data_IF_365571215879
#
_entry.id   IF_365571215879
#
_cell.length_a   1.000
_cell.length_b   1.000
_cell.length_c   1.000
_cell.angle_alpha   90.00
_cell.angle_beta   90.00
_cell.angle_gamma   90.00
#
_symmetry.space_group_name_H-M   'P 1'
#
loop_
_entity.id
_entity.type
_entity.pdbx_description
1 polymer ?
#
# COMPACT_ATOMS: atom_id res chain seq x y z
N UNK A 1 -1.49 -28.67 -1.03
CA UNK A 1 -2.45 -27.87 -0.78
C UNK A 1 -2.84 -26.67 -0.11
N UNK A 2 -2.85 -25.13 -0.07
CA UNK A 2 -2.90 -24.26 -1.22
C UNK A 2 -1.74 -23.48 -0.72
N UNK A 3 -0.91 -22.89 -1.92
CA UNK A 3 0.06 -22.15 -1.81
C UNK A 3 -0.83 -20.72 -2.35
N UNK A 4 -1.40 -20.30 -0.75
CA UNK A 4 -1.96 -18.92 -1.32
C UNK A 4 -1.46 -17.96 -2.11
N UNK A 5 -1.60 -17.97 -3.90
CA UNK A 5 -0.95 -16.91 -4.49
C UNK A 5 -1.11 -15.24 -4.06
N UNK A 6 0.04 -14.95 -3.41
CA UNK A 6 -0.07 -13.70 -2.72
C UNK A 6 -0.45 -12.53 -3.66
N UNK A 7 -1.25 -11.80 -3.89
CA UNK A 7 -1.66 -11.28 -5.06
C UNK A 7 -0.56 -9.91 -5.81
N UNK A 8 -0.20 -9.46 -4.45
CA UNK A 8 1.27 -8.29 -4.92
C UNK A 8 2.55 -9.02 -5.33
N UNK A 9 2.75 -10.17 -5.24
CA UNK A 9 4.16 -10.73 -5.37
C UNK A 9 4.73 -11.64 -6.53
N UNK A 10 3.65 -11.28 -7.41
CA UNK A 10 3.93 -11.85 -9.05
C UNK A 10 3.47 -10.65 -9.91
N UNK A 11 2.80 -9.60 -9.09
CA UNK A 11 2.13 -8.39 -9.63
C UNK A 11 3.45 -7.04 -10.31
N UNK A 12 3.07 -6.59 -11.45
CA UNK A 12 4.12 -5.37 -11.99
C UNK A 12 4.07 -4.33 -10.69
N UNK A 13 5.11 -4.14 -10.97
CA UNK A 13 4.97 -2.63 -9.81
C UNK A 13 4.03 -1.54 -10.23
N UNK A 14 4.16 -1.47 -11.55
CA UNK A 14 2.86 -0.38 -11.60
C UNK A 14 1.60 -0.47 -11.62
N UNK A 15 1.42 -1.59 -11.94
CA UNK A 15 -0.09 -1.95 -11.98
C UNK A 15 -0.70 -2.18 -10.03
N UNK A 16 0.48 -2.72 -9.20
CA UNK A 16 0.35 -2.37 -7.83
C UNK A 16 0.22 -1.15 -6.81
N UNK A 17 1.01 -0.15 -7.83
CA UNK A 17 0.70 1.37 -7.13
C UNK A 17 -0.47 1.85 -7.98
N UNK A 18 -0.76 1.43 -8.75
CA UNK A 18 -1.89 1.62 -9.48
C UNK A 18 -3.15 1.29 -8.73
N UNK A 19 -3.81 0.16 -8.23
CA UNK A 19 -4.18 -0.18 -7.22
C UNK A 19 -4.12 0.33 -5.84
N UNK A 20 -3.03 0.43 -5.00
CA UNK A 20 -2.97 1.49 -4.16
C UNK A 20 -3.32 2.90 -4.32
N UNK A 21 -3.16 3.59 -5.44
CA UNK A 21 -3.27 4.85 -5.91
C UNK A 21 -4.91 4.83 -5.57
N UNK A 22 -5.40 3.89 -6.62
CA UNK A 22 -7.18 3.72 -6.70
C UNK A 22 -8.00 3.87 -5.69
N UNK A 23 -7.32 2.62 -4.47
CA UNK A 23 -7.78 2.22 -3.25
C UNK A 23 -7.91 3.70 -2.25
N UNK A 24 -6.78 4.53 -2.41
CA UNK A 24 -6.35 5.70 -1.39
C UNK A 24 -7.50 6.85 -2.12
N UNK A 25 -7.32 6.92 -3.96
CA UNK A 25 -8.72 7.83 -3.62
C UNK A 25 -10.01 7.29 -3.14
N UNK A 26 -10.63 5.91 -3.58
CA UNK A 26 -11.97 5.88 -3.00
C UNK A 26 -12.19 5.56 -1.95
N UNK A 27 -11.35 5.42 -0.97
CA UNK A 27 -11.60 5.06 0.89
C UNK A 27 -10.81 6.85 0.82
N UNK A 28 -10.45 7.41 0.60
CA UNK A 28 -10.11 8.87 1.04
C UNK A 28 -8.49 8.57 1.69
N UNK A 29 -7.88 7.72 2.41
CA UNK A 29 -6.41 7.45 2.88
C UNK A 29 -6.77 5.51 3.18
N UNK A 30 -5.09 5.57 3.21
CA UNK A 30 -4.72 4.04 3.25
C UNK A 30 -3.88 3.71 4.61
N UNK A 31 -3.57 2.62 4.88
CA UNK A 31 -2.81 2.38 5.83
C UNK A 31 -2.15 1.30 5.42
N UNK A 32 -0.55 1.33 5.60
CA UNK A 32 0.58 0.49 5.51
C UNK A 32 0.25 -0.74 5.80
N UNK A 33 -0.56 -1.18 7.09
CA UNK A 33 -0.35 -2.25 7.33
C UNK A 33 -1.72 -3.03 6.85
N UNK A 34 -2.85 -2.73 6.13
CA UNK A 34 -3.90 -2.96 5.32
C UNK A 34 -3.38 -3.85 4.09
N UNK A 35 -2.38 -2.24 3.14
CA UNK A 35 -1.95 -3.21 2.33
C UNK A 35 -1.03 -3.91 2.28
N UNK A 36 0.05 -4.02 3.34
CA UNK A 36 0.67 -5.00 3.03
C UNK A 36 -0.48 -6.57 3.38
N UNK A 37 -1.49 -6.55 3.89
CA UNK A 37 -2.64 -7.74 4.43
C UNK A 37 -3.46 -8.31 3.19
N UNK A 38 -3.80 -6.77 2.26
CA UNK A 38 -4.40 -7.12 1.37
C UNK A 38 -3.68 -7.48 0.19
N UNK A 39 -2.62 -6.94 -0.35
CA UNK A 39 -1.47 -7.15 -1.49
C UNK A 39 -0.60 -8.38 -1.22
N UNK A 40 -0.30 -8.75 0.08
CA UNK A 40 0.98 -9.85 0.51
C UNK A 40 1.99 -9.69 0.19
N UNK A 41 2.62 -8.15 0.55
CA UNK A 41 4.06 -7.79 0.03
C UNK A 41 4.53 -7.62 1.24
N UNK A 42 5.71 -7.14 1.00
CA UNK A 42 6.59 -6.75 2.12
C UNK A 42 6.01 -5.44 2.88
N UNK A 43 6.44 -5.06 3.51
CA UNK A 43 6.51 -3.81 4.52
C UNK A 43 7.36 -2.56 3.96
N UNK A 44 8.64 -3.17 3.73
CA UNK A 44 9.33 -2.32 2.92
C UNK A 44 8.81 -2.15 1.13
N UNK A 45 8.20 -3.08 0.71
CA UNK A 45 7.71 -3.10 -0.97
C UNK A 45 6.46 -1.62 -0.79
N UNK A 46 5.48 -2.00 -0.05
CA UNK A 46 4.94 -0.90 0.16
C UNK A 46 5.02 0.51 0.31
N UNK A 47 6.54 0.55 1.42
CA UNK A 47 6.97 1.97 1.67
C UNK A 47 7.58 2.66 0.20
N UNK A 48 8.23 1.56 -0.57
CA UNK A 48 9.04 1.92 -1.61
C UNK A 48 7.73 2.44 -2.37
N UNK A 49 6.64 1.97 -3.13
CA UNK A 49 5.74 2.04 -3.75
C UNK A 49 4.54 3.12 -2.93
N UNK A 50 4.89 3.26 -1.76
CA UNK A 50 4.30 4.47 -1.72
C UNK A 50 5.03 6.15 -1.74
N UNK A 51 5.85 5.40 -1.57
CA UNK A 51 7.48 6.55 -1.85
C UNK A 51 7.01 7.04 -3.49
N UNK A 52 7.31 6.46 -4.26
CA UNK A 52 6.96 7.07 -5.86
C UNK A 52 5.87 7.50 -6.07
N UNK A 53 4.44 6.92 -5.35
CA UNK A 53 3.25 7.36 -5.78
C UNK A 53 3.37 8.83 -5.32
N UNK A 54 4.44 9.50 -4.31
CA UNK A 54 4.19 10.65 -3.40
C UNK A 54 5.04 11.35 -3.96
N UNK A 55 6.39 11.13 -4.88
CA UNK A 55 7.02 11.66 -5.96
C UNK A 55 6.71 12.26 -7.07
N UNK A 56 5.85 11.31 -7.54
CA UNK A 56 4.60 11.35 -8.61
C UNK A 56 3.16 12.39 -8.29
N UNK A 57 3.14 12.69 -7.11
CA UNK A 57 2.22 13.53 -6.46
C UNK A 57 0.82 12.67 -6.77
N UNK A 58 1.21 11.27 -6.94
CA UNK A 58 -0.42 10.61 -6.97
C UNK A 58 -0.82 10.45 -5.68
N UNK A 59 0.08 10.60 -4.85
CA UNK A 59 -0.61 10.39 -3.19
C UNK A 59 -0.21 11.40 -2.25
N UNK A 60 -0.78 11.86 -1.07
CA UNK A 60 -0.05 12.80 -0.31
C UNK A 60 -0.10 11.48 1.31
N UNK A 61 1.47 11.90 1.22
CA UNK A 61 1.75 11.07 2.59
C UNK A 61 1.24 11.83 3.87
N UNK A 62 0.27 11.23 4.69
CA UNK A 62 -0.36 11.95 5.85
C UNK A 62 0.61 10.85 7.03
N UNK A 63 1.61 11.50 7.63
CA UNK A 63 2.02 10.71 8.52
C UNK A 63 1.08 10.79 10.52
N UNK A 64 -0.11 9.81 9.88
CA UNK A 64 -0.90 9.54 10.99
C UNK A 64 -0.29 9.13 12.10
N UNK A 65 0.51 9.78 12.93
CA UNK A 65 0.67 9.32 14.37
C UNK A 65 -0.31 8.41 15.18
N UNK A 66 0.19 7.42 15.85
CA UNK A 66 -0.55 6.70 16.75
C UNK A 66 -0.44 7.64 18.15
N UNK A 67 -1.91 7.93 18.75
CA UNK A 67 -1.31 8.03 19.64
C UNK A 67 -2.17 6.87 20.58
N UNK A 68 -1.35 6.49 22.03
CA UNK A 68 -1.83 5.22 22.82
C UNK A 68 -3.14 5.69 23.50
N UNK A 69 -4.46 4.99 23.44
CA UNK A 69 -5.29 5.76 24.84
C UNK A 69 -4.47 5.13 25.82
N UNK A 70 -4.70 5.45 26.89
CA UNK A 70 -4.60 5.34 28.41
C UNK A 70 -5.53 3.74 28.55
#
# INVERSE_FOLDING_TARGET
MTAQRTPGQGMPCEERRDLIAGTARAKGHVWVADLVRELGVSRMTIHRDLQRLAAQGRIRRIRSGAAAAA
#
